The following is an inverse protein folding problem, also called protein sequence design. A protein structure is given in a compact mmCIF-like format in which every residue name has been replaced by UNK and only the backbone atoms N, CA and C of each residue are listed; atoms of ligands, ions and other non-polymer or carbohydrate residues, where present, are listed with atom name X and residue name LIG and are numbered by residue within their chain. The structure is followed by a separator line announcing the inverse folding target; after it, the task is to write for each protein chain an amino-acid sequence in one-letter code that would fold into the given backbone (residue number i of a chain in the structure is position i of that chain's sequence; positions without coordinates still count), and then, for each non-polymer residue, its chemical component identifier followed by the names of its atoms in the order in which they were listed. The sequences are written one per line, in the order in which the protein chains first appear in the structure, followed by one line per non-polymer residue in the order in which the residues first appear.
data_IF_748092467678
#
_entry.id   IF_748092467678
#
_cell.length_a   1.000
_cell.length_b   1.000
_cell.length_c   1.000
_cell.angle_alpha   90.00
_cell.angle_beta   90.00
_cell.angle_gamma   90.00
#
_symmetry.space_group_name_H-M   'P 1'
#
loop_
_entity.id
_entity.type
_entity.pdbx_description
1 polymer ?
#
# COMPACT_ATOMS: atom_id res chain seq x y z
N UNK A 1 -19.61 35.19 6.49
CA UNK A 1 -20.17 34.34 6.30
C UNK A 1 -19.43 33.35 6.89
N UNK A 2 -19.32 32.04 7.17
CA UNK A 2 -18.01 31.11 7.58
C UNK A 2 -17.48 30.76 6.45
N UNK A 3 -16.62 30.22 6.22
CA UNK A 3 -16.16 29.18 5.12
C UNK A 3 -16.96 28.32 4.86
N UNK A 4 -17.59 27.34 5.37
CA UNK A 4 -18.43 25.76 5.78
C UNK A 4 -19.48 26.24 4.90
N UNK A 5 -20.12 27.63 5.31
CA UNK A 5 -21.50 28.44 4.93
C UNK A 5 -21.12 28.69 3.48
N UNK A 6 -20.54 29.35 2.64
CA UNK A 6 -20.20 29.58 1.62
C UNK A 6 -19.93 28.65 0.71
N UNK A 7 -19.35 27.76 1.28
CA UNK A 7 -18.98 26.25 0.20
C UNK A 7 -20.55 25.68 0.36
N UNK A 8 -21.27 25.51 1.47
CA UNK A 8 -22.10 24.89 1.04
C UNK A 8 -23.10 25.50 -0.04
N UNK A 9 -23.18 26.68 0.18
CA UNK A 9 -24.57 27.74 -0.92
C UNK A 9 -23.57 27.61 -2.23
N UNK A 10 -22.39 27.11 -2.58
CA UNK A 10 -21.84 27.06 -3.79
C UNK A 10 -21.91 25.83 -4.56
N UNK A 11 -21.89 24.67 -3.44
CA UNK A 11 -22.16 23.43 -3.55
C UNK A 11 -23.66 22.88 -3.87
N UNK A 12 -24.56 23.54 -3.65
CA UNK A 12 -26.03 23.66 -3.36
C UNK A 12 -26.69 22.48 -2.63
N UNK A 13 -27.76 22.25 -2.67
CA UNK A 13 -28.89 21.54 -1.48
C UNK A 13 -28.01 19.80 -1.70
N UNK A 14 -27.80 19.35 -2.73
CA UNK A 14 -27.64 18.27 -3.40
C UNK A 14 -26.15 17.81 -2.75
N UNK A 15 -25.43 18.63 -2.58
CA UNK A 15 -24.24 18.30 -1.89
C UNK A 15 -23.78 17.65 -0.68
N UNK A 16 -23.34 16.53 -0.26
CA UNK A 16 -23.44 15.92 0.78
C UNK A 16 -22.53 16.66 1.98
N UNK A 17 -22.12 17.53 2.36
CA UNK A 17 -21.36 18.67 3.11
C UNK A 17 -21.43 18.37 4.66
N UNK A 18 -21.20 17.74 5.44
CA UNK A 18 -21.05 17.36 6.68
C UNK A 18 -20.09 18.05 7.61
N UNK A 19 -20.70 18.57 8.64
CA UNK A 19 -20.43 19.46 9.96
C UNK A 19 -20.24 19.30 11.01
N UNK A 20 -21.27 17.85 11.30
CA UNK A 20 -21.46 17.45 12.47
C UNK A 20 -20.28 16.76 13.27
N UNK A 21 -19.69 17.37 14.27
CA UNK A 21 -18.19 16.93 15.14
C UNK A 21 -18.08 15.30 15.19
N UNK A 22 -19.34 14.28 15.74
CA UNK A 22 -19.45 13.49 15.87
C UNK A 22 -19.15 12.19 14.75
N UNK A 23 -19.54 12.93 13.15
CA UNK A 23 -19.56 12.45 12.27
C UNK A 23 -18.02 12.68 12.03
N UNK A 24 -17.38 13.66 11.91
CA UNK A 24 -16.22 14.14 10.88
C UNK A 24 -14.80 13.67 11.67
N UNK A 25 -15.02 13.19 12.31
CA UNK A 25 -14.11 12.72 13.54
C UNK A 25 -13.87 11.56 13.25
N UNK A 26 -14.71 10.90 12.08
CA UNK A 26 -14.79 9.43 11.61
C UNK A 26 -13.94 9.54 10.62
N UNK A 27 -13.61 10.41 9.91
CA UNK A 27 -12.91 10.94 8.94
C UNK A 27 -11.26 11.61 9.28
N UNK A 28 -10.76 11.65 10.19
CA UNK A 28 -9.57 12.46 10.97
C UNK A 28 -9.01 11.67 10.42
N UNK A 29 -8.54 10.24 10.40
CA UNK A 29 -7.25 9.46 10.43
C UNK A 29 -7.37 7.86 9.32
N UNK A 30 -6.21 7.24 8.92
CA UNK A 30 -6.25 6.32 8.91
C UNK A 30 -5.68 5.18 9.54
N UNK A 31 -5.05 4.15 9.42
CA UNK A 31 -4.66 2.88 10.26
C UNK A 31 -3.26 3.01 11.06
N UNK A 32 -2.84 4.20 10.61
CA UNK A 32 -1.35 4.80 10.89
C UNK A 32 -1.35 5.01 12.25
N UNK A 33 -0.87 3.93 13.30
CA UNK A 33 -1.15 4.48 14.80
C UNK A 33 -0.22 5.29 15.07
N UNK A 34 0.60 6.09 14.91
CA UNK A 34 1.35 7.19 15.54
C UNK A 34 0.98 9.05 14.52
N UNK A 35 0.15 8.79 13.73
CA UNK A 35 0.21 9.69 12.93
C UNK A 35 -0.69 10.61 13.74
N UNK A 36 -0.51 11.78 13.77
CA UNK A 36 -1.16 13.02 14.70
C UNK A 36 -2.51 13.37 13.28
N UNK A 37 -3.60 13.21 13.86
CA UNK A 37 -4.93 14.05 13.54
C UNK A 37 -5.87 14.65 14.15
N UNK A 38 -6.74 15.32 13.87
CA UNK A 38 -7.46 16.02 14.36
C UNK A 38 -9.11 15.99 13.45
N UNK A 39 -10.11 16.31 13.96
CA UNK A 39 -11.26 16.31 13.26
C UNK A 39 -11.48 17.77 12.64
N UNK A 40 -11.77 17.28 10.76
CA UNK A 40 -11.81 18.57 9.95
C UNK A 40 -13.08 19.04 9.92
N UNK A 41 -12.76 20.62 9.98
CA UNK A 41 -13.73 21.71 9.98
C UNK A 41 -15.25 20.99 9.38
N UNK A 42 -15.16 20.40 7.68
CA UNK A 42 -16.32 19.67 7.15
C UNK A 42 -15.50 18.94 6.59
N UNK A 43 -16.47 16.88 6.22
CA UNK A 43 -16.53 16.49 5.16
C UNK A 43 -17.29 16.69 3.90
N UNK A 44 -17.09 16.50 2.90
CA UNK A 44 -17.79 16.24 1.30
C UNK A 44 -17.24 15.10 0.85
N UNK A 45 -18.89 14.10 1.14
CA UNK A 45 -19.10 13.13 0.53
C UNK A 45 -19.33 13.76 -1.20
N UNK A 46 -18.02 13.46 -1.64
CA UNK A 46 -18.11 13.88 -3.26
C UNK A 46 -18.64 12.73 -4.48
N UNK A 47 -19.45 13.36 -5.23
CA UNK A 47 -20.17 12.20 -6.32
C UNK A 47 -20.06 13.06 -7.44
N UNK A 48 -19.22 13.85 -7.94
CA UNK A 48 -18.98 14.58 -9.18
C UNK A 48 -17.15 14.87 -8.92
N UNK A 49 -16.30 15.06 -10.20
CA UNK A 49 -15.41 15.97 -10.23
C UNK A 49 -15.76 17.45 -10.12
N UNK A 50 -16.91 17.69 -10.41
CA UNK A 50 -17.05 18.85 -10.67
C UNK A 50 -17.83 19.65 -9.36
N UNK A 51 -17.91 18.75 -8.54
CA UNK A 51 -18.38 19.50 -6.63
C UNK A 51 -16.89 19.36 -6.10
N UNK A 52 -15.55 18.57 -6.31
CA UNK A 52 -14.61 18.40 -5.98
C UNK A 52 -14.13 19.81 -6.69
N UNK A 53 -13.98 20.23 -8.04
CA UNK A 53 -13.49 21.41 -8.77
C UNK A 53 -14.03 22.72 -7.75
N UNK A 54 -15.23 22.53 -7.50
CA UNK A 54 -16.29 23.99 -6.25
C UNK A 54 -15.06 24.19 -4.99
N UNK A 55 -15.04 22.83 -4.62
CA UNK A 55 -14.52 22.97 -3.42
C UNK A 55 -12.57 23.26 -3.40
N UNK A 56 -12.17 22.49 -4.21
CA UNK A 56 -10.67 23.16 -4.55
C UNK A 56 -10.51 24.50 -5.03
N UNK A 57 -11.30 25.00 -5.43
CA UNK A 57 -11.27 26.28 -6.60
C UNK A 57 -10.98 27.43 -5.31
N UNK A 58 -12.48 27.20 -4.49
CA UNK A 58 -13.03 27.97 -3.25
C UNK A 58 -11.42 27.89 -1.84
N UNK A 59 -10.96 26.41 -1.92
CA UNK A 59 -9.85 26.29 -0.72
C UNK A 59 -8.87 26.76 -1.20
N UNK A 60 -8.69 27.08 -2.81
CA UNK A 60 -7.17 27.54 -3.32
C UNK A 60 -7.02 29.01 -3.14
N UNK A 61 -7.99 29.80 -3.45
CA UNK A 61 -8.52 31.67 -3.22
C UNK A 61 -8.09 31.75 -1.72
N UNK A 62 -8.67 30.74 -0.78
CA UNK A 62 -8.95 30.67 0.65
C UNK A 62 -7.62 30.27 1.44
N UNK A 63 -6.79 29.59 0.47
CA UNK A 63 -5.76 29.30 1.76
C UNK A 63 -6.07 27.70 2.19
N UNK A 64 -7.43 27.51 2.21
CA UNK A 64 -7.70 26.41 3.13
C UNK A 64 -7.19 24.53 3.02
N UNK A 65 -6.79 24.08 3.81
CA UNK A 65 -6.08 22.70 3.51
C UNK A 65 -7.13 21.80 2.85
N UNK A 66 -6.88 21.00 2.16
CA UNK A 66 -7.99 19.99 2.10
C UNK A 66 -7.28 18.54 2.18
N UNK A 67 -7.51 17.31 2.70
CA UNK A 67 -7.23 15.93 2.62
C UNK A 67 -8.08 15.43 1.57
N UNK A 68 -7.44 13.99 1.31
CA UNK A 68 -8.59 13.84 -0.09
C UNK A 68 -8.48 12.26 0.77
N UNK A 69 -9.20 11.61 0.72
CA UNK A 69 -9.70 10.62 1.10
C UNK A 69 -10.71 9.16 0.20
N UNK A 70 -9.72 7.70 0.82
CA UNK A 70 -10.59 6.76 -0.11
C UNK A 70 -11.25 6.13 1.05
N UNK A 71 -10.72 5.01 1.57
CA UNK A 71 -11.28 4.47 2.53
C UNK A 71 -10.69 4.69 3.86
N UNK A 72 -9.65 4.76 3.76
CA UNK A 72 -8.47 5.30 4.96
C UNK A 72 -8.20 4.05 5.27
N UNK A 73 -7.56 3.40 4.68
CA UNK A 73 -7.19 1.74 4.45
C UNK A 73 -5.56 2.20 4.66
N UNK A 74 -5.16 3.34 4.35
CA UNK A 74 -3.60 3.26 4.85
C UNK A 74 -2.78 3.64 6.35
N UNK A 75 -1.41 2.98 6.04
CA UNK A 75 -0.94 3.06 7.18
C UNK A 75 0.39 4.06 7.50
N UNK A 76 0.24 5.26 6.62
CA UNK A 76 1.34 5.98 6.77
C UNK A 76 0.65 7.57 6.83
N UNK A 77 -0.32 7.67 7.73
CA UNK A 77 -1.36 8.81 8.06
C UNK A 77 -1.53 10.16 6.98
N UNK A 78 -1.63 9.33 5.32
CA UNK A 78 -1.70 10.10 4.14
C UNK A 78 -3.12 10.49 4.25
N UNK A 79 -4.15 10.06 4.71
CA UNK A 79 -5.17 10.24 4.79
C UNK A 79 -5.68 11.04 6.31
N UNK A 80 -4.60 11.30 7.27
CA UNK A 80 -5.29 12.46 8.45
C UNK A 80 -5.65 13.93 7.99
N UNK A 81 -6.62 13.95 8.84
CA UNK A 81 -6.77 15.72 8.93
C UNK A 81 -6.34 16.18 9.77
N UNK A 82 -6.22 17.41 9.54
CA UNK A 82 -6.13 18.89 10.39
C UNK A 82 -7.65 19.20 11.14
N UNK A 83 -7.97 20.03 12.14
CA UNK A 83 -8.90 20.67 12.35
C UNK A 83 -9.03 21.65 11.48
N UNK A 84 -7.94 22.53 10.92
CA UNK A 84 -8.39 23.45 10.00
C UNK A 84 -8.74 23.06 8.57
N UNK A 85 -8.62 21.77 8.54
CA UNK A 85 -8.67 21.25 6.60
C UNK A 85 -10.41 21.03 6.71
N UNK A 86 -10.36 20.65 5.63
CA UNK A 86 -11.89 19.90 4.82
C UNK A 86 -11.06 19.04 3.91
N UNK A 87 -12.04 17.65 4.69
CA UNK A 87 -11.79 16.38 3.89
C UNK A 87 -13.09 16.18 2.33
N UNK A 88 -12.18 15.69 1.63
CA UNK A 88 -12.94 15.44 0.09
C UNK A 88 -12.66 13.67 0.77
N UNK A 89 -14.04 13.00 1.15
CA UNK A 89 -14.02 11.56 0.49
C UNK A 89 -14.44 11.28 -0.57
N UNK A 90 -13.72 9.85 -1.42
CA UNK A 90 -14.64 9.51 -2.48
C UNK A 90 -15.63 8.05 -2.47
N UNK A 91 -15.55 8.01 -1.12
CA UNK A 91 -16.44 7.00 -0.79
C UNK A 91 -17.79 6.68 -1.71
N UNK A 92 -18.75 7.92 -2.80
CA UNK A 92 -19.64 7.78 -3.16
C UNK A 92 -19.54 8.18 -4.43
N UNK A 93 -17.64 7.92 -5.18
CA UNK A 93 -17.66 8.16 -6.23
C UNK A 93 -17.23 6.46 -6.60
N UNK A 94 -18.46 5.85 -6.79
CA UNK A 94 -18.19 3.66 -6.46
C UNK A 94 -18.68 3.45 -8.04
N UNK A 95 -18.84 4.01 -9.19
CA UNK A 95 -19.36 3.46 -10.20
C UNK A 95 -18.36 2.54 -10.82
N UNK A 96 -18.13 1.16 -11.91
CA UNK A 96 -17.81 1.06 -12.86
C UNK A 96 -18.51 1.54 -13.72
N UNK A 97 -17.96 2.32 -14.26
CA UNK A 97 -18.50 2.88 -15.41
C UNK A 97 -18.31 2.02 -16.66
N UNK A 98 -17.45 1.34 -17.25
CA UNK A 98 -17.57 0.86 -18.26
C UNK A 98 -16.63 -0.27 -17.89
N UNK A 99 -16.83 -1.66 -18.92
CA UNK A 99 -15.80 -2.75 -18.99
C UNK A 99 -15.69 -3.07 -20.15
N UNK A 100 -14.54 -2.73 -20.96
CA UNK A 100 -14.18 -3.18 -22.37
C UNK A 100 -13.24 -4.45 -22.04
N UNK A 101 -13.98 -6.20 -22.74
CA UNK A 101 -13.47 -7.22 -22.25
C UNK A 101 -12.06 -7.40 -23.51
N UNK A 102 -12.95 -7.01 -24.57
CA UNK A 102 -12.05 -6.92 -25.82
C UNK A 102 -10.73 -6.40 -25.77
N UNK A 103 -10.52 -5.17 -25.07
CA UNK A 103 -9.57 -4.41 -25.03
C UNK A 103 -8.77 -4.46 -23.39
N UNK A 104 -9.16 -5.58 -22.97
CA UNK A 104 -9.20 -5.64 -21.85
C UNK A 104 -8.72 -4.49 -20.73
N UNK A 105 -9.92 -3.46 -20.42
CA UNK A 105 -10.06 -2.52 -20.10
C UNK A 105 -11.06 -1.91 -19.39
N UNK A 106 -10.90 -1.42 -18.01
CA UNK A 106 -11.92 -1.10 -16.68
C UNK A 106 -11.98 0.50 -16.83
N UNK A 107 -13.13 1.55 -16.88
CA UNK A 107 -13.21 2.56 -16.58
C UNK A 107 -14.21 2.80 -15.57
N UNK A 108 -13.57 3.39 -14.65
CA UNK A 108 -14.01 3.41 -13.13
C UNK A 108 -13.87 4.36 -12.23
N UNK A 109 -15.09 4.89 -10.88
CA UNK A 109 -14.76 5.63 -10.47
C UNK A 109 -13.35 5.48 -9.23
N UNK A 110 -13.13 6.64 -8.35
CA UNK A 110 -11.51 6.14 -7.81
C UNK A 110 -12.30 5.48 -6.30
N UNK A 111 -13.84 5.82 -5.61
CA UNK A 111 -14.17 4.95 -4.68
C UNK A 111 -14.47 3.41 -4.61
N UNK A 112 -14.49 3.23 -5.97
CA UNK A 112 -15.04 1.66 -6.07
C UNK A 112 -13.74 0.95 -5.65
N UNK A 113 -14.36 0.22 -4.92
CA UNK A 113 -13.18 -0.91 -3.85
C UNK A 113 -12.77 -2.26 -5.18
N UNK A 114 -11.43 -2.09 -4.55
CA UNK A 114 -10.03 -2.90 -5.53
C UNK A 114 -11.11 -4.55 -5.66
N UNK A 115 -11.69 -5.78 -4.63
CA UNK A 115 -11.70 -6.75 -4.85
C UNK A 115 -12.89 -6.46 -5.49
N UNK A 116 -14.25 -5.44 -5.32
CA UNK A 116 -15.45 -5.05 -6.23
C UNK A 116 -15.21 -4.87 -7.68
N UNK A 117 -13.74 -4.55 -8.29
CA UNK A 117 -13.68 -4.67 -9.37
C UNK A 117 -13.23 -5.99 -9.86
N UNK A 118 -12.30 -6.53 -9.43
CA UNK A 118 -12.11 -8.23 -9.73
C UNK A 118 -12.79 -9.16 -9.33
N UNK A 119 -13.51 -9.16 -8.73
CA UNK A 119 -15.36 -9.80 -8.39
C UNK A 119 -15.93 -9.39 -10.16
N UNK A 120 -16.19 -8.16 -10.51
CA UNK A 120 -17.28 -8.17 -11.46
C UNK A 120 -16.41 -8.65 -12.69
N UNK A 121 -15.23 -8.19 -12.90
CA UNK A 121 -14.27 -8.05 -13.94
C UNK A 121 -14.43 -10.22 -14.16
N UNK A 122 -14.30 -10.64 -12.93
CA UNK A 122 -14.27 -12.28 -13.08
C UNK A 122 -15.24 -13.36 -13.63
N UNK A 123 -16.24 -12.76 -14.10
CA UNK A 123 -17.99 -12.91 -14.39
C UNK A 123 -17.22 -12.94 -16.28
N UNK A 124 -16.16 -12.59 -17.22
CA UNK A 124 -15.88 -12.23 -18.11
C UNK A 124 -14.49 -12.83 -18.62
N UNK A 125 -13.74 -13.89 -17.54
CA UNK A 125 -12.41 -14.68 -17.67
C UNK A 125 -11.26 -14.02 -17.65
N UNK A 126 -11.78 -12.05 -16.80
CA UNK A 126 -10.54 -11.75 -16.94
C UNK A 126 -9.92 -11.28 -15.18
N UNK A 127 -9.44 -10.66 -14.69
CA UNK A 127 -8.84 -10.59 -13.37
C UNK A 127 -7.95 -8.38 -13.54
N UNK A 128 -8.16 -8.10 -12.27
CA UNK A 128 -7.45 -7.28 -11.76
C UNK A 128 -6.65 -7.50 -10.72
N UNK A 129 -5.53 -7.62 -10.83
CA UNK A 129 -3.98 -8.39 -10.33
C UNK A 129 -3.53 -7.37 -8.97
N UNK A 130 -3.37 -6.07 -8.74
CA UNK A 130 -3.28 -5.67 -7.91
C UNK A 130 -3.76 -6.35 -6.59
N UNK A 131 -2.56 -6.73 -5.62
CA UNK A 131 -3.27 -7.23 -4.82
C UNK A 131 -3.48 -6.88 -3.17
N UNK A 132 -3.18 -5.42 -2.83
CA UNK A 132 -3.38 -4.80 -1.50
C UNK A 132 -3.50 -5.46 -0.23
N UNK A 133 -3.17 -5.94 0.84
CA UNK A 133 -3.73 -6.37 1.72
C UNK A 133 -5.08 -6.04 2.37
N UNK A 134 -5.65 -4.78 2.24
CA UNK A 134 -6.36 -4.25 2.10
C UNK A 134 -7.57 -4.64 0.92
N UNK A 135 -7.34 -4.93 0.20
CA UNK A 135 -7.90 -5.48 -1.36
C UNK A 135 -9.37 -5.36 -1.28
N UNK A 136 -10.23 -5.92 -0.39
CA UNK A 136 -11.75 -6.08 0.26
C UNK A 136 -12.28 -4.62 0.60
N UNK A 137 -11.51 -3.91 1.18
CA UNK A 137 -12.36 -2.34 1.72
C UNK A 137 -11.40 -1.19 0.83
N UNK A 138 -10.27 -1.68 0.51
CA UNK A 138 -9.66 -0.26 0.05
C UNK A 138 -9.99 0.21 -1.46
N UNK A 139 -10.17 2.17 -1.91
CA UNK A 139 -10.29 1.98 -3.25
C UNK A 139 -9.55 2.30 -3.82
N UNK A 140 -9.68 1.87 -4.91
CA UNK A 140 -8.54 1.98 -6.69
C UNK A 140 -8.03 3.41 -6.75
N UNK A 141 -8.75 4.26 -6.00
CA UNK A 141 -8.50 6.37 -6.25
C UNK A 141 -6.98 5.82 -4.95
N UNK A 142 -7.75 5.59 -4.04
CA UNK A 142 -6.57 5.02 -2.77
C UNK A 142 -5.34 3.99 -3.05
N UNK A 143 -5.57 3.33 -3.92
CA UNK A 143 -4.39 2.52 -4.40
C UNK A 143 -3.36 2.80 -5.07
N UNK A 144 -4.63 4.03 -6.47
CA UNK A 144 -3.45 4.48 -7.37
C UNK A 144 -2.69 6.10 -6.39
N UNK A 145 -2.89 6.47 -5.60
CA UNK A 145 -2.68 7.72 -4.67
C UNK A 145 -1.08 7.08 -4.08
N UNK A 146 -1.28 5.95 -3.10
CA UNK A 146 -0.07 5.01 -2.89
C UNK A 146 0.59 4.29 -3.65
N UNK A 147 0.24 4.15 -4.84
CA UNK A 147 1.22 3.04 -5.64
C UNK A 147 0.90 1.53 -4.92
N UNK A 148 -0.38 1.44 -4.78
CA UNK A 148 -0.20 0.06 -3.51
C UNK A 148 0.20 -1.13 -4.25
N UNK A 149 0.82 -1.55 -3.84
CA UNK A 149 1.07 -3.36 -4.11
C UNK A 149 0.91 -4.51 -3.60
N UNK A 150 1.20 -5.39 -2.91
CA UNK A 150 0.75 -6.74 -2.65
C UNK A 150 1.69 -7.76 -3.02
N UNK A 151 1.31 -9.00 -2.72
CA UNK A 151 1.88 -9.98 -3.09
C UNK A 151 1.64 -10.77 -4.26
N UNK A 152 0.95 -10.51 -5.16
CA UNK A 152 1.23 -10.78 -6.48
C UNK A 152 1.99 -10.19 -7.59
N UNK A 153 2.84 -8.70 -6.91
CA UNK A 153 3.76 -7.34 -7.67
C UNK A 153 5.25 -7.90 -7.96
N UNK A 154 5.73 -9.41 -7.85
CA UNK A 154 6.53 -9.84 -8.39
C UNK A 154 6.48 -10.26 -9.60
N UNK A 155 5.18 -10.22 -9.98
CA UNK A 155 5.08 -11.17 -11.37
C UNK A 155 4.23 -9.93 -12.50
N UNK A 156 3.30 -9.16 -11.91
CA UNK A 156 2.22 -8.17 -12.22
C UNK A 156 2.68 -7.01 -12.23
N UNK A 157 3.80 -7.02 -10.95
CA UNK A 157 3.98 -5.43 -10.76
C UNK A 157 2.48 -4.63 -9.71
N UNK A 158 2.93 -3.52 -9.34
CA UNK A 158 2.11 -2.95 -8.62
C UNK A 158 0.91 -1.79 -9.33
N UNK A 159 0.29 -1.10 -8.73
CA UNK A 159 -1.05 -0.22 -9.21
C UNK A 159 -0.74 0.81 -10.14
N UNK A 160 0.28 1.35 -10.57
CA UNK A 160 0.85 1.67 -11.50
C UNK A 160 0.86 1.33 -12.75
N UNK A 161 1.86 -0.18 -12.63
CA UNK A 161 1.52 -1.07 -14.03
C UNK A 161 0.37 -1.03 -14.59
N UNK A 162 -0.52 -0.96 -13.51
CA UNK A 162 -2.17 -1.52 -14.27
C UNK A 162 -2.92 -0.23 -14.56
N UNK A 163 -2.41 1.18 -14.41
CA UNK A 163 -2.94 2.31 -14.63
C UNK A 163 -3.26 2.87 -15.85
N UNK A 164 -3.80 2.97 -16.87
CA UNK A 164 -3.74 3.61 -18.17
C UNK A 164 -3.82 5.25 -18.72
N UNK A 165 -5.21 5.71 -18.25
CA UNK A 165 -5.64 7.23 -17.56
C UNK A 165 -6.14 7.33 -16.67
N UNK A 166 -6.34 8.35 -16.78
CA UNK A 166 -6.85 9.05 -15.10
C UNK A 166 -7.72 10.40 -15.44
N UNK A 167 -8.80 10.63 -14.74
CA UNK A 167 -8.93 11.77 -14.26
C UNK A 167 -8.97 12.87 -13.35
N UNK A 168 -8.04 13.79 -13.71
CA UNK A 168 -7.64 14.66 -12.25
C UNK A 168 -8.18 15.94 -11.81
N UNK A 169 -8.80 16.48 -10.22
CA UNK A 169 -8.70 17.40 -10.45
C UNK A 169 -7.47 18.13 -9.68
N UNK A 170 -7.46 19.53 -10.09
CA UNK A 170 -6.01 20.20 -9.65
C UNK A 170 -6.00 21.13 -8.56
N UNK A 171 -5.27 21.72 -7.82
CA UNK A 171 -5.66 22.60 -6.69
C UNK A 171 -6.82 23.80 -7.38
N UNK A 172 -6.14 24.14 -8.53
CA UNK A 172 -6.85 25.39 -9.09
C UNK A 172 -7.84 25.07 -9.13
N UNK A 173 -9.12 24.14 -8.89
CA UNK A 173 -10.08 23.18 -9.40
C UNK A 173 -10.41 23.00 -10.65
N UNK A 174 -8.87 22.89 -11.90
CA UNK A 174 -9.65 22.42 -13.10
C UNK A 174 -9.51 20.78 -13.65
N UNK A 175 -9.94 20.34 -14.38
CA UNK A 175 -10.44 18.76 -14.20
C UNK A 175 -9.54 18.42 -15.63
N UNK A 176 -8.72 18.18 -15.47
CA UNK A 176 -7.53 17.17 -16.33
C UNK A 176 -7.65 15.35 -17.05
N UNK A 177 -7.41 15.29 -17.99
CA UNK A 177 -7.21 13.55 -18.13
C UNK A 177 -6.22 13.38 -18.80
N UNK A 178 -5.57 12.72 -17.70
CA UNK A 178 -3.95 11.93 -18.53
C UNK A 178 -3.93 10.53 -18.70
N UNK A 179 -2.84 10.49 -19.62
CA UNK A 179 -2.77 8.78 -20.13
C UNK A 179 -3.64 8.92 -21.36
N UNK A 180 -4.30 7.85 -21.68
CA UNK A 180 -4.43 7.28 -23.22
C UNK A 180 -5.23 5.64 -23.15
N UNK A 181 -6.34 5.21 -23.22
CA UNK A 181 -6.63 3.18 -23.10
C UNK A 181 -5.73 2.76 -23.90
N UNK A 182 -4.65 3.09 -24.90
CA UNK A 182 -3.89 2.50 -25.55
C UNK A 182 -2.92 1.96 -24.94
N UNK A 183 -2.00 0.53 -24.99
CA UNK A 183 -1.07 -0.21 -24.46
C UNK A 183 0.62 0.72 -24.93
N UNK A 184 0.42 1.88 -25.07
CA UNK A 184 1.61 2.54 -25.55
C UNK A 184 1.03 4.11 -26.10
N UNK A 185 1.81 4.85 -25.62
CA UNK A 185 1.82 6.28 -25.49
C UNK A 185 3.37 7.14 -25.23
N UNK A 186 3.76 7.80 -26.69
CA UNK A 186 5.11 8.67 -26.35
C UNK A 186 4.86 9.95 -26.81
N UNK A 187 3.59 10.23 -26.70
CA UNK A 187 3.14 11.84 -27.25
C UNK A 187 4.03 13.44 -26.95
N UNK A 188 3.99 12.57 -24.82
CA UNK A 188 4.00 13.76 -24.18
C UNK A 188 4.47 13.39 -23.21
N UNK A 189 5.24 14.27 -22.01
CA UNK A 189 5.80 13.78 -20.89
C UNK A 189 4.37 12.82 -20.43
N UNK A 190 5.04 11.91 -19.43
CA UNK A 190 3.98 10.78 -18.76
C UNK A 190 3.92 11.62 -17.40
N UNK A 191 2.87 12.90 -17.29
CA UNK A 191 2.64 13.15 -16.12
C UNK A 191 1.07 12.25 -15.44
N UNK A 192 1.02 11.31 -15.99
CA UNK A 192 -0.15 10.54 -15.27
C UNK A 192 1.04 10.01 -14.01
N UNK A 193 2.16 9.45 -14.17
CA UNK A 193 2.67 8.93 -12.92
C UNK A 193 3.56 9.04 -12.21
N UNK A 194 3.55 10.94 -12.45
CA UNK A 194 3.34 11.98 -11.23
C UNK A 194 2.35 11.98 -9.93
N UNK A 195 0.94 11.48 -10.46
CA UNK A 195 -0.26 11.80 -9.87
C UNK A 195 -0.64 10.07 -9.45
N UNK A 196 0.73 9.20 -9.93
CA UNK A 196 0.06 7.93 -9.33
C UNK A 196 1.59 7.53 -8.10
N UNK A 197 1.19 7.29 -6.75
CA UNK A 197 2.05 7.22 -5.57
C UNK A 197 1.92 8.96 -5.11
N UNK A 198 1.52 9.84 -5.73
CA UNK A 198 1.53 11.01 -5.15
C UNK A 198 1.18 11.63 -3.83
N UNK A 199 -0.14 10.65 -3.10
CA UNK A 199 -0.45 10.97 -2.05
C UNK A 199 -1.66 11.69 -1.89
N UNK A 200 -2.07 12.22 -3.08
CA UNK A 200 -3.08 13.80 -3.03
C UNK A 200 -2.27 14.33 -2.55
N UNK A 201 -0.88 14.75 -3.28
CA UNK A 201 -0.43 15.98 -2.61
C UNK A 201 -0.48 16.58 -4.08
N UNK A 202 -0.56 16.41 -5.35
CA UNK A 202 -0.27 17.22 -6.60
C UNK A 202 -1.78 17.19 -7.35
N UNK A 203 -2.92 16.65 -7.09
CA UNK A 203 -4.33 16.60 -7.57
C UNK A 203 -5.27 15.47 -6.60
N UNK A 204 -5.98 15.09 -6.93
CA UNK A 204 -7.45 14.30 -6.40
C UNK A 204 -7.57 13.60 -7.63
N UNK A 205 -7.14 12.18 -7.52
CA UNK A 205 -7.72 11.21 -8.81
C UNK A 205 -9.35 11.07 -8.72
N UNK A 206 -10.22 11.49 -9.61
CA UNK A 206 -11.38 10.94 -10.09
C UNK A 206 -12.37 9.65 -10.16
N UNK A 207 -11.31 9.36 -11.61
CA UNK A 207 -11.67 8.59 -11.97
C UNK A 207 -10.42 7.71 -12.86
N UNK A 208 -10.41 6.46 -13.48
CA UNK A 208 -9.32 5.19 -13.27
C UNK A 208 -9.86 4.94 -14.86
N UNK A 209 -8.71 4.50 -15.81
CA UNK A 209 -8.52 3.34 -16.74
C UNK A 209 -7.24 2.36 -16.35
N UNK A 210 -7.99 1.57 -16.21
CA UNK A 210 -7.40 0.31 -15.54
C UNK A 210 -7.03 -0.77 -17.03
N UNK A 211 -6.23 -1.54 -16.49
CA UNK A 211 -5.77 -2.64 -17.22
C UNK A 211 -6.08 -4.08 -16.95
N UNK A 212 -6.80 -4.48 -17.15
CA UNK A 212 -7.16 -5.98 -16.66
C UNK A 212 -6.12 -7.26 -17.49
N UNK A 213 -5.99 -7.92 -16.93
CA UNK A 213 -5.23 -9.29 -17.49
C UNK A 213 -6.29 -10.52 -17.89
N UNK A 214 -5.84 -11.70 -18.42
CA UNK A 214 -6.68 -12.69 -18.72
C UNK A 214 -6.59 -13.54 -17.08
N UNK A 215 -7.43 -13.60 -16.66
CA UNK A 215 -7.65 -14.44 -15.31
C UNK A 215 -6.73 -15.65 -15.38
N UNK A 216 -5.22 -15.83 -14.69
CA UNK A 216 -4.36 -17.27 -14.38
C UNK A 216 -5.46 -18.03 -13.97
N UNK A 217 -4.87 -19.38 -14.13
CA UNK A 217 -5.32 -20.43 -13.30
C UNK A 217 -4.97 -20.71 -12.23
N UNK A 218 -5.48 -21.43 -11.52
CA UNK A 218 -5.11 -21.74 -10.45
C UNK A 218 -4.11 -22.31 -10.03
N UNK A 219 -3.40 -21.35 -9.24
CA UNK A 219 -2.06 -21.55 -9.11
C UNK A 219 -1.41 -22.96 -8.56
N UNK A 220 -0.21 -23.44 -8.78
CA UNK A 220 0.35 -24.26 -7.82
C UNK A 220 1.30 -23.34 -6.27
N UNK A 221 1.02 -24.04 -5.77
CA UNK A 221 1.81 -23.71 -4.24
C UNK A 221 2.57 -24.36 -3.81
N UNK A 222 3.72 -24.15 -3.48
CA UNK A 222 4.95 -24.44 -2.54
C UNK A 222 5.15 -23.58 -1.33
N UNK A 223 5.51 -24.22 -0.59
CA UNK A 223 5.95 -24.02 0.80
C UNK A 223 7.12 -25.00 1.31
N UNK A 224 7.98 -23.73 2.02
CA UNK A 224 9.25 -24.49 1.68
C UNK A 224 10.19 -24.15 3.39
N UNK A 225 10.64 -24.85 4.08
CA UNK A 225 10.78 -24.31 5.77
C UNK A 225 12.24 -24.38 5.96
N UNK A 226 12.81 -23.58 6.04
CA UNK A 226 14.65 -23.09 6.35
C UNK A 226 14.86 -22.79 7.84
N UNK A 227 15.62 -23.09 8.57
CA UNK A 227 16.51 -23.00 9.44
C UNK A 227 16.62 -21.19 9.88
N UNK A 228 16.80 -20.19 9.18
CA UNK A 228 16.55 -19.40 9.61
C UNK A 228 15.89 -18.65 8.65
N UNK A 229 15.16 -17.53 8.68
CA UNK A 229 14.95 -16.36 7.84
C UNK A 229 15.90 -15.91 6.53
N UNK A 230 17.22 -15.64 7.39
CA UNK A 230 18.23 -15.21 6.20
C UNK A 230 18.60 -16.58 5.27
N UNK A 231 18.51 -18.11 5.97
CA UNK A 231 18.70 -18.94 4.33
C UNK A 231 17.36 -19.15 3.79
N UNK A 232 16.27 -18.51 4.08
CA UNK A 232 15.31 -18.46 3.33
C UNK A 232 15.27 -17.43 2.49
N UNK A 233 15.62 -16.03 2.43
CA UNK A 233 15.93 -15.11 2.01
C UNK A 233 17.11 -15.11 0.45
N UNK A 234 18.15 -15.87 1.14
CA UNK A 234 19.12 -16.36 0.51
C UNK A 234 18.53 -17.13 -1.01
N UNK A 235 17.54 -18.21 -0.24
CA UNK A 235 16.99 -18.95 -1.60
C UNK A 235 16.04 -18.13 -2.31
N UNK A 236 15.07 -17.18 -1.48
CA UNK A 236 14.46 -16.58 -2.52
C UNK A 236 14.80 -15.94 -3.92
N UNK A 237 15.82 -15.35 -3.74
CA UNK A 237 16.97 -14.88 -5.10
C UNK A 237 16.88 -15.84 -6.31
N UNK A 238 17.12 -17.37 -5.85
CA UNK A 238 17.18 -18.17 -7.23
C UNK A 238 15.78 -18.86 -7.79
N UNK A 239 15.00 -18.78 -6.91
CA UNK A 239 13.47 -18.85 -6.90
C UNK A 239 13.24 -17.82 -7.84
N UNK A 240 13.65 -16.64 -8.36
CA UNK A 240 12.89 -15.16 -9.46
C UNK A 240 12.94 -16.48 -10.46
N UNK A 241 13.90 -16.79 -10.96
CA UNK A 241 14.03 -17.89 -12.15
C UNK A 241 12.51 -18.45 -12.62
N UNK A 242 12.13 -18.71 -11.76
CA UNK A 242 10.87 -19.66 -12.04
C UNK A 242 9.69 -18.54 -12.51
N UNK A 243 9.92 -17.18 -12.26
CA UNK A 243 8.39 -16.49 -12.43
C UNK A 243 7.63 -16.47 -11.46
N UNK A 244 8.06 -16.65 -10.06
CA UNK A 244 6.71 -16.52 -9.13
C UNK A 244 5.49 -15.81 -9.60
N UNK A 245 4.57 -15.74 -9.49
CA UNK A 245 2.99 -15.23 -9.28
C UNK A 245 3.32 -14.59 -7.90
N UNK A 246 3.28 -15.43 -6.80
CA UNK A 246 4.00 -14.69 -5.28
C UNK A 246 5.35 -15.35 -4.82
N UNK A 247 6.11 -14.94 -3.87
CA UNK A 247 7.01 -15.13 -3.55
C UNK A 247 6.91 -14.65 -1.96
N UNK A 248 6.81 -14.90 -1.12
CA UNK A 248 6.48 -14.68 0.43
C UNK A 248 7.34 -15.22 1.41
N UNK A 249 7.56 -14.64 2.57
CA UNK A 249 8.62 -15.12 3.30
C UNK A 249 7.67 -14.47 4.82
N UNK A 250 8.10 -15.49 6.10
CA UNK A 250 7.43 -15.48 7.01
C UNK A 250 8.47 -16.10 8.13
N UNK A 251 8.84 -15.21 9.09
CA UNK A 251 9.82 -15.94 10.15
C UNK A 251 9.51 -16.64 11.39
N UNK A 252 10.37 -17.46 12.23
CA UNK A 252 9.95 -18.20 13.08
C UNK A 252 9.47 -17.47 14.30
N UNK A 253 9.45 -16.25 14.45
CA UNK A 253 8.84 -15.46 15.40
C UNK A 253 7.12 -14.64 14.92
N UNK A 254 7.04 -14.85 14.04
CA UNK A 254 5.72 -14.45 13.19
C UNK A 254 4.72 -16.05 13.19
N UNK A 255 5.89 -17.10 12.72
CA UNK A 255 4.82 -18.19 13.02
C UNK A 255 4.65 -18.71 14.52
N UNK A 256 5.26 -18.61 14.83
CA UNK A 256 5.39 -19.34 16.26
C UNK A 256 3.77 -18.06 16.83
N UNK A 257 3.70 -16.66 16.95
CA UNK A 257 2.36 -16.10 16.56
C UNK A 257 1.11 -16.11 16.17
N UNK A 258 1.42 -16.70 15.01
CA UNK A 258 0.46 -17.59 14.44
C UNK A 258 -0.11 -18.45 14.99
N UNK A 259 0.41 -19.64 15.52
CA UNK A 259 0.03 -20.85 16.12
C UNK A 259 -0.38 -21.21 17.03
N UNK A 260 0.12 -19.76 17.85
CA UNK A 260 -0.11 -19.39 19.28
C UNK A 260 -1.89 -18.95 18.72
N UNK A 261 -2.34 -18.11 17.64
CA UNK A 261 -3.94 -18.13 18.09
C UNK A 261 -4.69 -19.16 17.10
N UNK A 262 -3.82 -19.68 15.81
CA UNK A 262 -4.45 -20.40 15.17
C UNK A 262 -3.70 -21.60 15.25
N UNK A 263 -4.06 -23.21 15.16
CA UNK A 263 -2.76 -24.03 15.19
C UNK A 263 -2.41 -24.27 13.74
N UNK A 264 -1.14 -24.24 13.19
CA UNK A 264 -1.19 -24.51 11.51
C UNK A 264 -0.72 -26.36 11.10
N UNK A 265 -1.27 -27.06 12.17
CA UNK A 265 -1.21 -28.32 11.94
C UNK A 265 0.01 -28.64 11.84
N UNK A 266 1.22 -28.20 11.82
CA UNK A 266 2.74 -28.27 11.43
C UNK A 266 3.22 -28.23 12.09
N UNK A 267 4.91 -28.79 12.08
CA UNK A 267 5.72 -28.23 13.61
C UNK A 267 6.84 -26.88 12.82
N UNK A 268 6.71 -25.87 13.80
CA UNK A 268 7.19 -24.84 13.64
C UNK A 268 9.11 -24.98 13.64
N UNK A 269 9.72 -25.69 12.69
CA UNK A 269 11.16 -25.87 12.82
C UNK A 269 11.81 -24.93 12.47
N UNK A 270 11.08 -23.85 11.89
CA UNK A 270 12.33 -22.26 11.66
C UNK A 270 11.31 -21.58 10.92
N UNK A 271 11.66 -20.62 9.56
CA UNK A 271 11.27 -19.79 8.89
C UNK A 271 10.53 -20.49 7.40
N UNK A 272 9.82 -19.50 7.32
CA UNK A 272 9.13 -20.39 5.74
C UNK A 272 8.99 -19.38 4.47
N UNK A 273 9.17 -19.63 3.16
CA UNK A 273 8.90 -19.15 2.00
C UNK A 273 7.78 -19.96 1.38
N UNK A 274 6.57 -18.87 0.82
CA UNK A 274 6.08 -19.41 0.64
C UNK A 274 6.09 -18.85 -1.19
N UNK A 275 5.85 -20.10 -2.46
CA UNK A 275 6.02 -19.43 -3.80
C UNK A 275 4.58 -20.05 -4.02
N UNK A 276 4.31 -19.29 -5.23
CA UNK A 276 3.21 -19.77 -6.61
C UNK A 276 3.81 -19.88 -7.26
N UNK A 277 3.10 -20.52 -8.31
CA UNK A 277 3.64 -20.60 -10.01
C UNK A 277 2.05 -21.10 -10.60
N UNK A 278 2.17 -20.05 -11.76
CA UNK A 278 0.69 -19.90 -12.45
C UNK A 278 0.80 -21.10 -13.37
N UNK A 279 2.05 -21.87 -13.73
CA UNK A 279 2.32 -23.19 -14.35
C UNK A 279 2.11 -24.06 -13.68
N UNK A 280 1.93 -25.55 -13.96
CA UNK A 280 2.37 -26.89 -13.71
C UNK A 280 2.93 -27.08 -11.93
N UNK A 281 2.38 -28.19 -11.76
CA UNK A 281 3.11 -28.66 -10.27
C UNK A 281 4.37 -29.28 -10.62
N UNK A 282 4.93 -29.65 -11.75
CA UNK A 282 6.27 -30.22 -11.97
C UNK A 282 7.20 -28.47 -11.81
N UNK A 283 7.27 -27.53 -11.68
CA UNK A 283 7.54 -26.41 -11.82
C UNK A 283 7.99 -26.16 -9.89
N UNK A 284 7.23 -26.29 -9.34
CA UNK A 284 6.96 -26.73 -8.17
C UNK A 284 8.04 -27.33 -7.61
N UNK A 285 7.96 -29.05 -8.19
CA UNK A 285 8.95 -29.63 -8.04
C UNK A 285 10.52 -29.29 -8.26
N UNK A 286 10.67 -28.46 -9.24
CA UNK A 286 12.06 -27.95 -9.58
C UNK A 286 12.75 -26.73 -8.76
N UNK A 287 11.71 -26.10 -8.04
CA UNK A 287 11.83 -24.99 -7.31
C UNK A 287 12.11 -25.66 -5.67
N UNK A 288 11.69 -26.65 -5.33
CA UNK A 288 11.82 -27.43 -4.26
C UNK A 288 13.87 -28.16 -3.98
N UNK A 289 13.67 -28.36 -4.99
CA UNK A 289 15.10 -29.16 -5.34
C UNK A 289 15.86 -27.96 -5.16
N UNK A 290 16.03 -26.80 -5.58
CA UNK A 290 16.94 -25.56 -5.34
C UNK A 290 16.88 -25.20 -4.16
N UNK A 291 15.67 -25.64 -3.56
CA UNK A 291 15.56 -24.78 -1.82
C UNK A 291 16.45 -25.84 -1.24
N UNK A 292 17.01 -27.07 -1.66
CA UNK A 292 18.27 -27.86 -1.27
C UNK A 292 19.11 -27.41 -0.91
N UNK A 293 20.42 -26.80 -1.39
CA UNK A 293 21.09 -25.82 -1.36
C UNK A 293 20.93 -24.63 -0.38
N UNK A 294 19.83 -24.58 0.18
CA UNK A 294 20.08 -23.51 1.08
C UNK A 294 19.37 -23.99 2.26
N UNK A 295 19.83 -25.31 2.98
CA UNK A 295 19.40 -26.30 3.97
C UNK A 295 17.97 -25.97 4.72
N UNK A 296 17.24 -27.13 3.51
CA UNK A 296 15.96 -26.91 3.19
C UNK A 296 15.60 -27.86 4.62
N UNK A 297 14.96 -27.70 5.17
CA UNK A 297 14.30 -28.25 6.63
C UNK A 297 13.23 -29.77 5.81
N UNK A 298 11.91 -29.21 5.74
CA UNK A 298 10.93 -29.34 5.00
C UNK A 298 10.19 -28.38 3.99
N UNK A 299 9.55 -29.06 2.76
CA UNK A 299 8.19 -28.51 1.72
C UNK A 299 7.73 -29.60 1.22
N UNK A 300 6.27 -28.84 0.93
CA UNK A 300 5.23 -29.18 0.39
C UNK A 300 4.56 -28.45 -0.57
N UNK A 301 4.06 -28.95 -1.59
CA UNK A 301 3.07 -28.10 -2.51
C UNK A 301 1.90 -28.86 -3.13
N UNK A 302 1.05 -28.22 -3.51
CA UNK A 302 -0.16 -28.42 -3.58
C UNK A 302 -0.62 -27.49 -4.88
N UNK A 303 -1.27 -28.42 -5.54
CA UNK A 303 -2.45 -27.81 -6.76
C UNK A 303 -3.76 -27.43 -6.39
N UNK A 304 -4.37 -28.62 -5.09
CA UNK A 304 -5.59 -28.60 -4.81
C UNK A 304 -5.86 -27.15 -4.34
N UNK A 305 -6.87 -26.33 -4.68
CA UNK A 305 -7.34 -25.06 -4.06
C UNK A 305 -7.85 -24.87 -3.00
N UNK A 306 -8.24 -26.04 -2.07
CA UNK A 306 -8.52 -26.02 -0.90
C UNK A 306 -6.90 -26.14 -0.06
N UNK A 307 -6.08 -27.06 -0.34
CA UNK A 307 -4.88 -27.06 0.25
C UNK A 307 -3.75 -25.90 -0.11
N UNK A 308 -4.03 -25.09 -1.26
CA UNK A 308 -3.31 -23.71 -1.61
C UNK A 308 -3.71 -22.68 -0.90
N UNK A 309 -4.80 -22.48 -0.66
CA UNK A 309 -5.79 -21.39 0.36
C UNK A 309 -5.49 -21.51 1.82
N UNK A 310 -4.96 -22.78 2.27
CA UNK A 310 -4.77 -23.08 3.56
C UNK A 310 -3.11 -22.86 3.76
N UNK A 311 -2.33 -22.91 2.38
CA UNK A 311 -1.05 -22.50 2.55
C UNK A 311 -0.68 -21.06 2.70
N UNK A 312 -1.34 -20.53 1.64
CA UNK A 312 -1.23 -18.74 2.07
C UNK A 312 -2.02 -18.05 3.21
N UNK A 313 -2.98 -19.00 3.95
CA UNK A 313 -3.65 -18.41 5.19
C UNK A 313 -2.15 -18.33 6.04
N UNK A 314 -1.49 -18.90 6.34
CA UNK A 314 -0.28 -18.17 7.20
C UNK A 314 0.15 -16.92 6.57
N UNK A 315 0.32 -16.76 5.50
CA UNK A 315 1.27 -15.63 5.66
C UNK A 315 -0.34 -14.71 5.82
N UNK A 316 -1.23 -14.66 5.46
CA UNK A 316 -2.19 -13.43 5.71
C UNK A 316 -2.14 -13.11 6.84
N UNK A 317 -2.29 -14.50 7.66
CA UNK A 317 -2.30 -14.25 9.23
C UNK A 317 -1.03 -13.41 10.35
N UNK A 318 -0.70 -13.53 9.43
CA UNK A 318 0.61 -12.70 10.21
C UNK A 318 0.59 -11.61 10.63
N UNK A 319 0.35 -10.51 10.08
CA UNK A 319 0.14 -9.40 10.84
C UNK A 319 -0.83 -9.34 12.01
N UNK A 320 -2.19 -10.10 11.66
CA UNK A 320 -2.92 -10.01 12.77
C UNK A 320 -2.73 -10.56 14.06
N UNK A 321 -1.48 -11.67 13.93
CA UNK A 321 -1.11 -12.48 14.74
C UNK A 321 -0.20 -12.24 15.62
N UNK A 322 0.59 -11.12 15.16
CA UNK A 322 1.57 -9.87 15.97
C UNK A 322 0.47 -8.91 16.75
N UNK A 323 -0.27 -8.62 16.04
CA UNK A 323 -1.32 -7.09 16.48
C UNK A 323 -2.47 -8.13 18.21
N UNK A 324 -2.00 -9.51 17.57
CA UNK A 324 -2.71 -9.82 19.28
C UNK A 324 -1.75 -9.93 19.84
N UNK A 325 -0.61 -10.04 19.85
CA UNK A 325 0.47 -9.66 21.35
C UNK A 325 0.88 -8.49 21.89
N UNK A 326 0.27 -7.40 21.02
CA UNK A 326 0.68 -6.36 21.99
C UNK A 326 -0.33 -5.33 20.57
N UNK A 327 0.46 -3.45 20.84
CA UNK A 327 0.51 -2.73 19.82
C UNK A 327 1.59 -2.57 19.15
N UNK A 328 1.53 -2.43 17.83
CA UNK A 328 2.34 -2.85 16.80
C UNK A 328 2.45 -1.77 16.24
N UNK A 329 3.99 -1.83 15.81
CA UNK A 329 4.33 -0.73 14.76
C UNK A 329 4.67 -1.65 12.98
N UNK A 330 3.94 -1.33 12.13
CA UNK A 330 4.28 -1.97 10.84
C UNK A 330 4.97 -1.31 10.15
N UNK A 331 6.09 -1.47 9.80
CA UNK A 331 7.45 -0.76 8.99
C UNK A 331 6.61 -1.35 7.56
N UNK A 332 7.44 -1.09 6.50
CA UNK A 332 7.43 -0.83 4.99
C UNK A 332 8.84 -0.55 4.54
N UNK A 333 9.51 -1.51 4.28
CA UNK A 333 10.58 -1.27 3.84
C UNK A 333 11.04 -1.72 2.24
N UNK A 334 11.55 -1.55 1.28
CA UNK A 334 12.28 -2.58 -0.19
C UNK A 334 13.51 -1.89 -0.16
N UNK A 335 13.93 -3.15 -0.47
CA UNK A 335 15.44 -3.73 -0.89
C UNK A 335 15.45 -4.37 -1.69
N UNK A 336 17.13 -4.34 -2.24
CA UNK A 336 17.70 -4.89 -3.61
C UNK A 336 17.53 -6.41 -3.08
N UNK A 337 17.12 -7.29 -3.75
CA UNK A 337 16.57 -8.71 -3.27
C UNK A 337 17.99 -9.37 -2.59
N UNK A 338 19.25 -9.43 -3.22
CA UNK A 338 20.14 -9.68 -2.59
C UNK A 338 20.16 -9.12 -1.31
N UNK A 339 19.98 -8.24 -0.97
CA UNK A 339 20.46 -7.44 0.19
C UNK A 339 19.10 -7.96 1.63
N UNK A 340 18.34 -8.92 1.41
CA UNK A 340 17.43 -9.44 2.39
C UNK A 340 17.69 -9.80 3.47
N UNK A 341 19.09 -10.87 3.59
CA UNK A 341 19.46 -11.75 4.31
C UNK A 341 20.25 -10.79 5.37
N UNK A 342 21.01 -9.90 4.70
CA UNK A 342 21.92 -9.31 5.34
C UNK A 342 20.63 -7.97 6.48
N UNK A 343 19.86 -7.87 5.68
CA UNK A 343 18.79 -6.59 6.85
C UNK A 343 18.22 -7.45 7.67
N UNK A 344 17.44 -8.47 7.33
CA UNK A 344 17.11 -9.12 7.93
C UNK A 344 17.73 -9.91 9.58
N UNK A 345 19.19 -10.51 9.05
CA UNK A 345 19.91 -10.52 9.99
C UNK A 345 20.30 -9.34 11.28
N UNK A 346 20.45 -8.00 10.76
CA UNK A 346 20.50 -6.50 11.22
C UNK A 346 19.30 -6.47 12.46
N UNK A 347 17.99 -6.59 11.41
CA UNK A 347 16.76 -6.60 12.41
C UNK A 347 16.69 -7.44 13.27
N UNK A 348 17.35 -8.97 13.38
CA UNK A 348 16.95 -9.57 14.28
C UNK A 348 18.14 -9.25 15.75
N UNK A 349 19.07 -8.80 14.79
CA UNK A 349 19.79 -8.33 15.96
C UNK A 349 19.79 -6.62 17.22
N UNK A 350 18.82 -6.01 16.15
CA UNK A 350 18.33 -5.07 16.69
C UNK A 350 16.94 -5.95 17.55
N UNK A 351 16.49 -6.51 17.37
CA UNK A 351 14.84 -6.99 17.98
C UNK A 351 16.21 -7.58 19.08
N UNK A 352 16.68 -8.64 19.34
CA UNK A 352 17.58 -9.07 20.46
C UNK A 352 18.19 -7.87 21.79
N UNK A 353 18.93 -6.89 21.20
CA UNK A 353 19.53 -5.72 21.85
C UNK A 353 18.60 -4.86 22.33
N UNK A 354 17.32 -4.27 21.79
CA UNK A 354 16.16 -3.63 21.97
C UNK A 354 15.40 -4.40 23.60
N UNK A 355 15.37 -5.57 23.26
CA UNK A 355 14.55 -6.72 23.99
C UNK A 355 12.83 -6.98 23.64
N UNK A 356 12.28 -5.69 22.17
CA UNK A 356 11.14 -5.69 21.94
C UNK A 356 10.87 -6.63 20.85
N UNK A 357 10.06 -7.48 20.65
CA UNK A 357 9.39 -8.34 20.01
C UNK A 357 9.38 -7.91 18.15
N UNK A 358 9.94 -8.43 17.37
CA UNK A 358 10.09 -8.27 15.81
C UNK A 358 9.57 -9.29 15.03
N UNK A 359 8.58 -9.51 14.32
CA UNK A 359 8.15 -10.15 13.96
C UNK A 359 8.59 -9.74 12.29
N UNK A 360 8.94 -10.41 11.73
CA UNK A 360 9.33 -10.42 9.76
C UNK A 360 8.68 -11.02 9.10
N UNK A 361 7.98 -10.56 8.03
CA UNK A 361 7.64 -10.84 6.97
C UNK A 361 7.26 -10.11 5.65
N UNK A 362 6.99 -10.76 4.51
CA UNK A 362 7.30 -9.96 3.49
C UNK A 362 7.45 -10.21 2.13
N UNK A 363 7.65 -9.17 1.04
CA UNK A 363 7.14 -9.81 -0.06
C UNK A 363 8.82 -10.38 -0.55
N UNK A 364 9.29 -11.56 -0.71
CA UNK A 364 10.79 -11.66 -0.88
C UNK A 364 10.78 -11.57 -2.32
N UNK A 365 9.56 -11.89 -2.79
CA UNK A 365 10.15 -12.07 -4.45
C UNK A 365 9.90 -10.46 -5.32
N UNK A 366 10.19 -9.15 -4.83
CA UNK A 366 10.17 -8.20 -5.29
C UNK A 366 10.87 -7.21 -3.61
N UNK A 367 11.53 -7.72 -2.88
CA UNK A 367 12.37 -6.83 -1.81
C UNK A 367 11.48 -6.12 -0.69
N UNK A 368 10.56 -6.13 -0.31
CA UNK A 368 9.35 -5.15 0.16
C UNK A 368 9.24 -6.34 1.28
N UNK A 369 9.52 -5.68 2.93
CA UNK A 369 9.78 -6.32 3.92
C UNK A 369 9.15 -5.56 4.84
N UNK A 370 8.16 -6.21 6.04
CA UNK A 370 7.33 -5.79 6.76
C UNK A 370 7.99 -6.08 8.54
N UNK A 371 9.16 -5.69 8.82
CA UNK A 371 8.80 -5.91 10.20
C UNK A 371 8.38 -5.37 11.12
N UNK A 372 7.89 -5.87 12.15
CA UNK A 372 6.71 -5.21 12.84
C UNK A 372 6.91 -5.47 14.31
N UNK A 373 7.45 -4.36 14.61
CA UNK A 373 7.61 -4.27 16.26
C UNK A 373 6.40 -4.05 17.09
N UNK A 374 6.37 -5.07 18.28
CA UNK A 374 5.20 -5.37 18.93
C UNK A 374 5.81 -5.14 20.05
N UNK A 375 4.87 -4.22 20.95
CA UNK A 375 5.54 -3.47 22.57
C UNK A 375 3.81 -3.92 23.73
N UNK A 376 3.96 -3.87 24.60
CA UNK A 376 2.60 -3.76 25.54
C UNK A 376 2.17 -2.71 25.50
N UNK A 377 0.49 -3.06 25.46
CA UNK A 377 -0.25 -1.37 25.40
C UNK A 377 -0.20 -0.53 25.98
N UNK A 378 0.07 0.72 26.49
CA UNK A 378 -0.25 1.63 27.51
C UNK A 378 1.12 1.56 27.97
N UNK A 379 1.92 0.94 27.98
CA UNK A 379 3.66 1.40 27.75
C UNK A 379 4.37 2.52 26.85
N UNK A 380 4.06 3.99 27.97
CA UNK A 380 4.63 5.07 26.80
C UNK A 380 6.14 4.85 26.57
N UNK A 381 7.19 3.90 27.29
CA UNK A 381 8.79 3.74 27.59
C UNK A 381 8.81 2.44 26.74
N UNK A 382 8.28 1.70 26.15
CA UNK A 382 8.03 0.89 25.52
C UNK A 382 7.30 1.39 24.08
N UNK A 383 6.32 2.30 23.68
CA UNK A 383 6.16 2.76 22.52
C UNK A 383 6.93 4.02 22.46
N UNK A 384 8.08 4.65 22.79
CA UNK A 384 8.65 5.53 22.55
C UNK A 384 9.95 4.62 21.70
N UNK A 385 10.52 3.30 22.42
CA UNK A 385 11.39 3.02 22.08
C UNK A 385 11.06 2.22 20.33
N UNK A 386 9.97 2.09 20.22
CA UNK A 386 9.45 1.23 19.25
C UNK A 386 9.49 1.94 18.08
N UNK A 387 9.01 3.55 18.38
CA UNK A 387 9.41 4.42 17.49
C UNK A 387 10.66 4.78 17.16
N UNK A 388 11.89 4.60 17.90
CA UNK A 388 13.27 4.80 17.75
C UNK A 388 13.60 3.40 16.81
N UNK A 389 13.24 2.79 17.31
CA UNK A 389 13.30 1.35 16.48
C UNK A 389 13.28 1.25 15.09
N UNK A 390 11.74 1.24 14.90
CA UNK A 390 11.24 1.99 13.80
C UNK A 390 12.27 2.74 12.41
N UNK A 391 12.51 3.70 13.30
CA UNK A 391 13.15 4.67 12.20
C UNK A 391 15.04 4.01 12.25
N UNK A 392 15.28 3.09 13.11
CA UNK A 392 16.56 2.58 12.86
C UNK A 392 16.63 1.32 11.78
N UNK A 393 15.31 0.88 11.49
CA UNK A 393 14.85 -0.30 10.42
C UNK A 393 14.60 0.55 9.70
N UNK A 394 14.24 1.66 8.94
CA UNK A 394 14.43 2.26 7.93
C UNK A 394 16.02 2.85 7.49
N UNK A 395 16.75 3.55 8.69
CA UNK A 395 18.09 3.57 8.29
C UNK A 395 18.91 2.55 7.51
N UNK A 396 18.66 1.08 8.37
CA UNK A 396 19.03 -0.38 7.90
C UNK A 396 18.90 -0.21 6.09
N UNK A 397 17.72 -0.37 6.33
CA UNK A 397 17.11 -0.19 4.61
C UNK A 397 17.97 0.74 3.69
N UNK A 398 18.22 1.57 4.39
CA UNK A 398 18.37 3.17 3.32
C UNK A 398 19.69 2.72 3.43
N UNK A 399 20.73 2.19 4.22
CA UNK A 399 21.80 1.87 4.55
C UNK A 399 22.44 0.53 3.32
N UNK A 400 21.46 0.21 2.92
CA UNK A 400 21.95 -1.36 2.02
C UNK A 400 21.24 -1.04 0.89
N UNK A 401 21.15 0.21 0.09
CA UNK A 401 20.63 0.62 -1.14
C UNK A 401 19.03 0.56 -1.42
N UNK A 402 17.95 0.12 0.17
CA UNK A 402 16.78 -0.09 -0.13
C UNK A 402 15.75 1.38 0.15
N UNK A 403 14.48 1.30 0.41
CA UNK A 403 14.22 2.88 0.29
C UNK A 403 13.16 2.59 1.76
N UNK A 404 13.10 4.08 2.28
CA UNK A 404 11.38 3.68 3.26
C UNK A 404 10.34 3.23 3.66
N UNK A 405 10.04 3.16 1.96
CA UNK A 405 8.87 2.59 1.39
C UNK A 405 8.18 2.20 0.34
N UNK A 406 8.11 0.90 0.54
CA UNK A 406 8.29 -0.28 -0.56
C UNK A 406 6.52 0.09 -1.29
N UNK A 407 5.24 -0.01 -0.22
CA UNK A 407 4.41 -0.08 -0.87
C UNK A 407 2.91 0.86 0.02
N UNK A 408 3.18 0.95 1.32
CA UNK A 408 2.15 1.76 1.97
C UNK A 408 2.46 3.18 2.02
N UNK A 409 3.28 3.61 1.59
CA UNK A 409 3.69 5.17 1.39
C UNK A 409 4.57 6.25 2.41
N UNK A 410 4.39 6.81 2.30
CA UNK A 410 5.57 8.11 3.36
C UNK A 410 3.92 8.64 4.05
N UNK A 411 2.92 9.30 3.57
CA UNK A 411 2.19 9.88 4.42
C UNK A 411 2.89 11.26 5.13
N UNK A 412 2.71 10.99 6.52
CA UNK A 412 3.07 12.18 7.36
C UNK A 412 4.26 11.30 8.40
N UNK A 413 4.29 10.29 8.89
CA UNK A 413 4.98 8.92 9.73
C UNK A 413 6.42 9.19 9.10
N UNK A 414 6.66 9.03 7.90
CA UNK A 414 8.17 8.62 7.23
C UNK A 414 8.10 9.97 6.66
N UNK A 415 7.94 10.91 6.56
CA UNK A 415 8.27 12.24 5.52
C UNK A 415 9.61 13.33 6.31
N UNK A 416 9.85 12.80 7.60
CA UNK A 416 11.17 13.86 7.73
C UNK A 416 12.55 12.69 7.43
N UNK A 417 12.26 11.29 7.25
CA UNK A 417 12.85 10.07 6.57
C UNK A 417 13.48 10.28 5.36
N UNK A 418 12.67 11.12 4.41
CA UNK A 418 13.13 11.30 2.68
C UNK A 418 14.11 11.92 2.51
N UNK A 419 14.53 12.85 3.51
CA UNK A 419 15.76 13.55 3.09
C UNK A 419 17.21 12.76 3.15
N UNK A 420 17.07 11.89 3.96
CA UNK A 420 18.25 10.73 3.94
C UNK A 420 18.40 10.30 3.02
N UNK A 421 17.08 9.55 2.11
CA UNK A 421 17.34 8.81 1.15
C UNK A 421 17.56 9.83 -0.50
N UNK A 422 17.31 11.04 -0.62
CA UNK A 422 17.55 11.60 -2.05
C UNK A 422 18.13 12.66 -1.84
N UNK A 423 19.04 13.69 -2.74
CA UNK A 423 19.92 14.26 -2.95
C UNK A 423 19.03 16.19 -2.79
N UNK A 424 19.87 16.83 -1.87
CA UNK A 424 18.67 18.15 -2.02
C UNK A 424 18.71 18.71 -3.13
N UNK A 425 18.91 18.73 -4.17
CA UNK A 425 19.15 18.65 -5.78
C UNK A 425 17.30 18.28 -5.78
N UNK A 426 17.59 16.71 -5.78
CA UNK A 426 16.17 15.94 -5.93
C UNK A 426 15.29 16.62 -5.45
N UNK A 427 15.17 16.83 -4.47
CA UNK A 427 14.24 17.65 -2.72
C UNK A 427 14.21 18.60 -3.50
N UNK A 428 14.30 19.38 -3.98
CA UNK A 428 14.14 20.69 -4.81
C UNK A 428 13.38 20.88 -5.77
N UNK A 429 13.74 19.21 -6.83
CA UNK A 429 12.87 19.26 -8.17
C UNK A 429 11.08 18.75 -7.38
N UNK A 430 11.49 18.01 -6.24
CA UNK A 430 10.10 17.17 -6.15
C UNK A 430 9.22 18.66 -5.48
N UNK A 431 9.95 19.32 -4.85
CA UNK A 431 9.27 20.94 -4.15
C UNK A 431 8.82 21.65 -5.13
N UNK A 432 8.99 21.90 -6.28
CA UNK A 432 9.22 22.97 -7.80
C UNK A 432 8.01 21.97 -8.17
N UNK A 433 7.87 20.71 -8.28
CA UNK A 433 7.02 19.91 -8.92
C UNK A 433 5.64 20.17 -8.29
N UNK A 434 5.52 19.62 -6.97
CA UNK A 434 4.19 20.45 -6.05
C UNK A 434 4.02 21.88 -6.19
N UNK A 435 4.45 22.67 -6.27
CA UNK A 435 4.73 24.24 -6.52
C UNK A 435 3.86 24.54 -7.92
N UNK A 436 4.38 23.49 -8.73
CA UNK A 436 3.11 23.92 -9.93
C UNK A 436 2.37 23.47 -10.31
N UNK A 437 1.39 22.01 -9.22
CA UNK A 437 0.27 22.03 -9.43
C UNK A 437 -0.66 22.27 -8.17
N UNK A 438 0.72 22.78 -7.09
CA UNK A 438 -0.48 23.28 -5.95
C UNK A 438 -0.07 24.37 -5.48
N UNK A 439 0.25 25.40 -5.90
CA UNK A 439 0.98 26.94 -5.64
C UNK A 439 0.70 27.58 -4.22
N UNK A 440 -0.10 26.92 -3.87
CA UNK A 440 -0.89 27.22 -2.17
C UNK A 440 -0.21 26.38 -1.28
N UNK A 441 0.27 25.36 -1.90
CA UNK A 441 0.10 23.59 -0.56
C UNK A 441 -1.36 23.87 -0.09
N UNK A 442 -2.40 23.21 -0.46
CA UNK A 442 -3.19 23.08 0.27
C UNK A 442 -4.12 21.87 0.08
N UNK A 443 -3.30 21.08 -0.85
CA UNK A 443 -3.60 19.81 -1.04
C UNK A 443 -2.78 18.81 -0.24
N UNK A 444 -2.93 18.39 0.76
CA UNK A 444 -2.96 17.03 1.76
C UNK A 444 -1.08 18.11 2.42
N UNK A 445 -1.15 18.98 3.46
CA UNK A 445 -0.21 19.79 3.19
C UNK A 445 0.71 18.82 4.83
N UNK A 446 2.49 18.48 5.25
CA UNK A 446 2.90 17.83 5.30
C UNK A 446 2.64 16.41 5.28
N UNK A 447 2.36 15.79 3.96
CA UNK A 447 2.81 14.31 3.45
C UNK A 447 3.71 14.46 2.67
N UNK A 448 3.92 13.36 2.18
CA UNK A 448 5.16 12.78 1.40
C UNK A 448 6.47 13.38 1.49
N UNK A 449 6.41 14.39 1.13
CA UNK A 449 8.34 15.37 1.86
C UNK A 449 8.06 16.45 2.34
N UNK A 450 9.08 16.73 3.24
CA UNK A 450 9.04 18.17 4.31
C UNK A 450 8.97 19.36 2.86
N UNK A 451 8.06 20.34 3.06
CA UNK A 451 7.61 21.25 2.46
C UNK A 451 8.89 22.79 3.18
#
# INVERSE_FOLDING_TARGET
MSHISALQALLGADASLITDPDITSSYSHDQAPFAQSAPPQAVLLARSAEQISTVLRYASEHKIPVVTRGAGSGLAGGANSSADSIVISLEKMNQIISIDAENQIARVQAGVINLDLDTKVKELGLAYLPDPASRDWSTLGGNAATNAGGMCCVKYGVTSSHVRAAQVVLANGEIIELGKATKKSVTTYDLLHLFIGSEGTLGIITELTLNLEIRPHSPATLIATFPSVAKAAAASAQLLRFKPSMLEIVDQTTLKAVEAWHPLGFEIAGSVLIMQLDENLHRCQEALEVCKNFDLIDGVFSEDPADTADLIRVRKMAYPALERMGATLLDDVALPITKIAEFVEKVEALSASSGLTIGIFGHAGDGNMHPTIVHDHGDAAAASLAQQIFGEIVAIAQSLGGTASGEHGIGSIKSSLVADEISPTVMDLQRSIKKVFDPHSILNPGKKFPL
#
